data_IF_099847715884
#
_entry.id   IF_099847715884
#
_cell.length_a   1.000
_cell.length_b   1.000
_cell.length_c   1.000
_cell.angle_alpha   90.00
_cell.angle_beta   90.00
_cell.angle_gamma   90.00
#
_symmetry.space_group_name_H-M   'P 1'
#
loop_
_entity.id
_entity.type
_entity.pdbx_description
1 polymer ?
#
# COMPACT_ATOMS: atom_id res chain seq x y z
N UNK A 1 2.02 19.73 -17.97
CA UNK A 1 1.34 19.00 -16.94
C UNK A 1 0.04 20.09 -16.27
N UNK A 2 1.06 21.02 -15.87
CA UNK A 2 0.47 22.03 -15.15
C UNK A 2 -1.29 22.74 -16.01
N UNK A 3 -0.58 23.23 -17.05
CA UNK A 3 -1.76 23.57 -17.95
C UNK A 3 -2.74 22.74 -17.94
N UNK A 4 -2.74 21.39 -17.86
CA UNK A 4 -4.33 20.54 -18.21
C UNK A 4 -4.69 19.93 -16.73
N UNK A 5 -3.94 21.22 -15.36
CA UNK A 5 -4.54 20.71 -14.05
C UNK A 5 -4.09 19.52 -13.61
N UNK A 6 -2.82 19.30 -13.64
CA UNK A 6 -2.07 17.91 -13.86
C UNK A 6 -0.66 18.18 -13.12
N UNK A 7 -0.47 19.64 -12.56
CA UNK A 7 0.62 19.70 -11.47
C UNK A 7 0.66 19.20 -10.57
N UNK A 8 2.57 18.02 -10.36
CA UNK A 8 2.60 17.78 -9.51
C UNK A 8 2.67 18.23 -8.29
N UNK A 9 2.33 17.39 -7.06
CA UNK A 9 2.69 18.45 -5.41
C UNK A 9 3.88 17.40 -4.90
N UNK A 10 4.20 16.48 -5.61
CA UNK A 10 5.45 15.42 -5.13
C UNK A 10 6.71 15.42 -6.32
N UNK A 11 7.34 15.21 -6.67
CA UNK A 11 8.25 14.36 -7.05
C UNK A 11 9.23 13.57 -6.15
N UNK A 12 9.58 12.33 -7.32
CA UNK A 12 10.16 11.53 -6.53
C UNK A 12 11.72 10.70 -7.35
N UNK A 13 12.92 10.73 -7.21
CA UNK A 13 13.89 10.65 -7.90
C UNK A 13 14.68 9.61 -7.60
N UNK A 14 15.23 8.38 -8.84
CA UNK A 14 16.29 7.54 -7.97
C UNK A 14 17.36 7.85 -8.58
N UNK A 15 18.76 7.94 -8.15
CA UNK A 15 19.75 7.64 -8.39
C UNK A 15 20.17 9.70 -9.57
N UNK A 16 20.57 9.37 -10.59
CA UNK A 16 20.26 10.86 -11.28
C UNK A 16 19.01 11.50 -11.55
N UNK A 17 18.18 10.97 -11.30
CA UNK A 17 16.90 11.16 -11.27
C UNK A 17 16.44 11.94 -9.86
N UNK A 18 17.02 11.71 -8.95
CA UNK A 18 17.05 12.39 -7.81
C UNK A 18 17.99 13.72 -7.89
N UNK A 19 18.65 13.72 -8.76
CA UNK A 19 19.61 15.19 -9.02
C UNK A 19 18.82 16.15 -9.72
N UNK A 20 18.09 15.54 -10.99
CA UNK A 20 17.19 16.12 -11.83
C UNK A 20 15.81 16.30 -11.07
N UNK A 21 15.27 16.12 -10.07
CA UNK A 21 14.38 16.59 -9.33
C UNK A 21 14.40 17.74 -8.38
N UNK A 22 16.08 17.49 -7.82
CA UNK A 22 16.00 18.52 -6.95
C UNK A 22 15.69 19.69 -7.56
N UNK A 23 16.73 20.15 -9.08
CA UNK A 23 16.88 20.92 -9.72
C UNK A 23 15.42 21.48 -10.51
N UNK A 24 14.71 20.33 -10.96
CA UNK A 24 13.54 21.21 -11.28
C UNK A 24 12.51 21.36 -10.24
N UNK A 25 12.48 21.00 -9.57
CA UNK A 25 11.40 21.57 -8.03
C UNK A 25 11.66 22.98 -7.77
N UNK A 26 13.50 23.46 -8.10
CA UNK A 26 13.36 24.60 -7.61
C UNK A 26 12.49 25.61 -8.17
N UNK A 27 12.21 25.13 -9.58
CA UNK A 27 11.36 26.28 -10.46
C UNK A 27 10.02 25.83 -10.53
N UNK A 28 9.28 24.72 -9.74
CA UNK A 28 8.27 24.64 -9.83
C UNK A 28 7.31 24.37 -8.64
N UNK A 29 6.24 26.01 -8.40
CA UNK A 29 5.71 26.32 -7.14
C UNK A 29 5.14 25.47 -6.58
N UNK A 30 4.21 24.90 -7.62
CA UNK A 30 3.07 23.87 -6.51
C UNK A 30 3.88 22.45 -6.25
N UNK A 31 4.99 22.23 -6.73
CA UNK A 31 5.53 21.00 -5.92
C UNK A 31 6.00 21.54 -4.48
N UNK A 32 5.27 20.43 -3.14
CA UNK A 32 5.11 20.54 -1.86
C UNK A 32 6.42 19.91 -1.47
N UNK A 33 6.50 18.49 -1.70
CA UNK A 33 7.99 17.83 -1.23
C UNK A 33 8.63 17.04 -2.47
N UNK A 34 9.80 16.95 -1.74
CA UNK A 34 10.39 15.79 -2.74
C UNK A 34 11.41 14.98 -2.17
N UNK A 35 11.33 14.04 -2.80
CA UNK A 35 11.48 12.53 -2.31
C UNK A 35 13.18 12.41 -3.35
N UNK A 36 14.13 12.03 -2.84
CA UNK A 36 15.83 11.44 -3.58
C UNK A 36 15.80 10.40 -3.34
N UNK A 37 16.71 9.32 -4.18
CA UNK A 37 16.55 7.63 -3.39
C UNK A 37 17.77 7.80 -4.22
N UNK A 38 19.45 7.42 -3.34
CA UNK A 38 20.07 6.88 -4.20
C UNK A 38 21.27 8.42 -4.97
N UNK A 39 20.67 9.81 -4.66
CA UNK A 39 20.95 10.38 -5.48
C UNK A 39 22.06 11.21 -5.33
N UNK A 40 23.25 11.39 -6.31
CA UNK A 40 24.39 12.12 -6.24
C UNK A 40 23.64 13.86 -5.95
N UNK A 41 24.92 14.64 -5.23
CA UNK A 41 24.67 15.35 -4.85
C UNK A 41 25.82 16.45 -6.05
N UNK A 42 26.75 15.82 -6.64
CA UNK A 42 27.55 16.31 -7.96
C UNK A 42 26.77 15.17 -8.92
N UNK A 43 26.19 15.60 -10.14
CA UNK A 43 25.24 14.72 -10.86
C UNK A 43 26.75 14.54 -11.92
N UNK A 44 27.61 15.71 -12.17
CA UNK A 44 29.17 15.24 -12.78
C UNK A 44 29.60 14.25 -12.49
N UNK A 45 29.54 13.92 -11.56
CA UNK A 45 30.31 12.32 -10.98
C UNK A 45 29.82 11.27 -11.38
N UNK A 46 28.59 11.35 -12.39
CA UNK A 46 28.18 10.03 -12.82
C UNK A 46 28.91 9.97 -13.76
N UNK A 47 29.82 10.68 -14.62
CA UNK A 47 30.43 10.51 -15.85
C UNK A 47 31.85 9.82 -15.51
N UNK A 48 32.29 9.37 -14.22
CA UNK A 48 33.20 8.41 -13.88
C UNK A 48 32.40 7.02 -13.86
N UNK A 49 31.39 6.33 -14.28
CA UNK A 49 30.79 5.10 -14.62
C UNK A 49 30.99 4.81 -16.11
N UNK A 50 31.23 5.80 -16.93
CA UNK A 50 32.04 5.86 -18.14
C UNK A 50 32.87 6.69 -18.55
N UNK A 51 34.07 6.89 -18.02
CA UNK A 51 35.00 7.36 -18.42
C UNK A 51 35.80 6.81 -19.30
N UNK A 52 35.77 5.50 -19.81
CA UNK A 52 36.44 4.81 -20.21
C UNK A 52 35.40 5.09 -21.91
N UNK A 53 34.86 5.77 -22.00
CA UNK A 53 33.49 6.43 -23.27
C UNK A 53 34.02 7.53 -23.09
N UNK A 54 34.73 8.72 -22.64
CA UNK A 54 34.38 10.17 -22.82
C UNK A 54 34.95 10.23 -23.92
N UNK A 55 36.01 9.46 -24.61
CA UNK A 55 37.17 10.67 -25.82
C UNK A 55 36.60 10.24 -26.82
N UNK A 56 35.26 8.96 -26.72
CA UNK A 56 34.47 8.54 -27.87
C UNK A 56 33.26 9.63 -27.82
N UNK A 57 32.87 9.55 -27.10
CA UNK A 57 31.91 10.67 -26.96
C UNK A 57 32.21 12.05 -27.51
N UNK A 58 33.65 12.16 -27.10
CA UNK A 58 33.89 13.77 -27.86
C UNK A 58 34.10 13.73 -29.11
N UNK A 59 34.57 12.70 -29.49
CA UNK A 59 35.00 12.48 -30.91
C UNK A 59 34.14 12.41 -31.87
N UNK A 60 33.29 11.67 -31.29
CA UNK A 60 31.95 10.75 -32.60
C UNK A 60 30.70 11.24 -31.80
N UNK A 61 30.56 12.06 -31.01
CA UNK A 61 29.24 12.49 -30.26
C UNK A 61 28.21 12.07 -29.51
N UNK A 62 28.49 10.67 -29.91
CA UNK A 62 28.23 9.52 -28.98
C UNK A 62 28.85 8.22 -28.81
N UNK A 63 28.27 7.90 -27.29
CA UNK A 63 28.97 6.51 -27.47
C UNK A 63 27.91 5.51 -26.65
N UNK A 64 28.14 4.04 -26.78
CA UNK A 64 27.12 3.14 -25.97
C UNK A 64 27.96 2.99 -24.95
N UNK A 65 27.19 2.82 -23.56
CA UNK A 65 28.01 2.51 -22.16
C UNK A 65 27.00 1.24 -21.34
N UNK A 66 27.80 0.79 -20.52
CA UNK A 66 27.07 -0.23 -19.51
C UNK A 66 26.73 0.50 -18.79
N UNK A 67 25.36 0.93 -18.33
CA UNK A 67 25.02 1.63 -16.88
C UNK A 67 24.14 0.40 -16.35
N UNK A 68 24.23 0.36 -15.13
CA UNK A 68 23.39 -1.09 -14.26
C UNK A 68 22.72 -2.33 -14.93
N UNK A 69 23.86 -2.60 -16.04
CA UNK A 69 23.74 -3.82 -16.54
C UNK A 69 23.36 -3.42 -18.34
N UNK A 70 22.79 -3.02 -18.56
CA UNK A 70 21.45 -2.20 -19.49
C UNK A 70 22.72 -1.36 -20.62
N UNK A 71 22.77 -1.37 -22.05
CA UNK A 71 23.60 -0.60 -22.93
C UNK A 71 22.72 1.03 -22.96
N UNK A 72 23.12 1.60 -23.03
CA UNK A 72 22.55 2.87 -22.90
C UNK A 72 23.59 3.99 -23.94
N UNK A 73 22.84 4.83 -24.89
CA UNK A 73 23.52 5.36 -26.13
C UNK A 73 24.08 6.69 -25.00
N UNK A 74 24.87 7.39 -24.27
CA UNK A 74 25.13 8.95 -23.70
C UNK A 74 25.23 9.64 -25.02
N UNK A 75 25.00 10.17 -25.03
CA UNK A 75 25.74 11.74 -26.19
C UNK A 75 26.40 12.98 -25.27
N UNK A 76 27.25 13.47 -25.99
CA UNK A 76 27.66 14.96 -25.82
C UNK A 76 26.95 16.07 -24.91
N UNK A 77 25.77 16.53 -25.45
CA UNK A 77 25.18 16.93 -24.24
C UNK A 77 24.86 16.53 -23.05
N UNK A 78 24.34 15.32 -22.94
CA UNK A 78 24.33 14.61 -21.55
C UNK A 78 25.33 14.92 -20.65
N UNK A 79 26.36 14.94 -21.21
CA UNK A 79 28.44 14.51 -20.39
C UNK A 79 28.20 16.24 -19.92
N UNK A 80 28.09 17.19 -21.17
CA UNK A 80 28.14 18.96 -20.88
C UNK A 80 27.19 19.24 -19.88
N UNK A 81 25.79 18.65 -20.07
CA UNK A 81 24.74 18.81 -19.11
C UNK A 81 24.56 18.75 -18.04
N UNK A 82 25.24 17.32 -17.49
CA UNK A 82 25.26 17.07 -16.00
C UNK A 82 26.69 17.91 -15.24
N UNK A 83 27.43 18.12 -15.92
CA UNK A 83 29.23 18.23 -15.58
C UNK A 83 28.68 19.73 -15.65
N UNK A 84 28.09 20.55 -15.69
CA UNK A 84 28.05 21.91 -15.91
C UNK A 84 27.13 21.95 -14.15
N UNK A 85 25.90 21.33 -13.81
CA UNK A 85 25.38 21.14 -13.18
C UNK A 85 26.09 21.54 -11.55
N UNK A 86 25.84 22.62 -10.30
CA UNK A 86 25.80 22.66 -9.43
C UNK A 86 24.50 22.82 -8.83
N UNK A 87 24.27 21.47 -7.74
CA UNK A 87 23.07 21.47 -7.12
C UNK A 87 22.58 22.07 -6.11
N UNK A 88 24.10 22.39 -5.21
CA UNK A 88 24.08 23.11 -3.82
C UNK A 88 23.60 24.29 -3.87
N UNK A 89 22.91 25.90 -4.67
CA UNK A 89 22.07 26.29 -5.17
C UNK A 89 20.80 26.23 -4.57
N UNK A 90 20.54 25.01 -6.01
CA UNK A 90 19.13 24.59 -5.63
C UNK A 90 18.85 24.05 -4.67
N UNK A 91 19.24 23.09 -4.28
CA UNK A 91 19.03 22.59 -2.55
C UNK A 91 18.64 23.59 -1.63
N UNK A 92 19.85 24.77 -1.75
CA UNK A 92 19.69 25.39 -0.46
C UNK A 92 18.85 26.42 -0.82
N UNK A 93 18.23 26.72 -2.11
CA UNK A 93 16.81 27.14 -1.95
C UNK A 93 15.48 26.55 -2.89
N UNK A 94 15.83 25.95 -2.08
CA UNK A 94 14.49 24.90 -2.54
C UNK A 94 12.98 25.53 -1.80
N UNK A 95 13.02 25.33 -0.51
CA UNK A 95 12.14 25.93 0.22
C UNK A 95 10.79 25.02 0.39
N UNK A 96 11.23 23.67 -0.10
CA UNK A 96 9.99 22.15 0.11
C UNK A 96 10.48 21.16 1.13
N UNK A 97 9.41 20.69 1.35
CA UNK A 97 10.01 19.46 2.26
C UNK A 97 10.79 18.59 1.54
N UNK A 98 11.92 18.13 2.18
CA UNK A 98 12.73 17.09 1.12
C UNK A 98 13.05 16.19 2.43
N UNK A 99 13.07 14.62 1.43
CA UNK A 99 12.96 13.47 2.35
C UNK A 99 14.19 12.85 0.94
N UNK A 100 15.14 12.54 1.79
CA UNK A 100 16.79 11.97 1.45
C UNK A 100 16.58 10.31 1.86
N UNK A 101 16.21 9.23 0.83
CA UNK A 101 16.85 7.98 1.19
C UNK A 101 18.16 7.39 0.55
N UNK A 102 18.97 6.49 1.18
CA UNK A 102 20.27 6.58 0.83
C UNK A 102 20.85 5.02 1.74
N UNK A 103 21.32 4.29 0.67
CA UNK A 103 22.01 2.92 1.35
C UNK A 103 23.25 3.05 1.40
N UNK A 104 23.56 2.97 2.77
CA UNK A 104 24.83 2.63 3.42
C UNK A 104 26.14 2.72 2.45
N UNK A 105 25.86 1.31 2.20
CA UNK A 105 27.03 0.34 1.18
C UNK A 105 26.40 0.54 -0.52
N UNK A 106 25.98 1.83 -1.00
CA UNK A 106 25.65 2.11 -2.43
C UNK A 106 27.37 2.44 -2.77
N UNK A 107 27.59 1.73 -3.86
CA UNK A 107 29.04 1.18 -4.51
C UNK A 107 28.80 2.10 -5.74
N UNK A 108 27.60 2.84 -6.21
CA UNK A 108 27.00 3.47 -7.13
C UNK A 108 27.45 4.85 -7.20
N UNK A 109 26.61 5.28 -5.91
CA UNK A 109 26.29 6.72 -5.66
C UNK A 109 26.59 6.44 -4.13
N UNK A 110 28.29 7.26 -3.46
CA UNK A 110 28.22 6.93 -2.44
C UNK A 110 27.26 7.64 -1.16
N UNK A 111 27.36 6.98 0.10
CA UNK A 111 26.60 7.59 1.17
C UNK A 111 26.76 9.09 1.37
N UNK A 112 28.03 9.67 1.67
CA UNK A 112 28.53 10.88 1.73
C UNK A 112 27.60 11.96 0.62
N UNK A 113 27.20 11.85 -0.59
CA UNK A 113 26.07 12.23 -1.42
C UNK A 113 25.12 13.00 -0.78
N UNK A 114 24.24 11.93 -0.12
CA UNK A 114 23.22 12.13 0.63
C UNK A 114 23.36 12.84 2.44
N UNK A 115 24.34 13.17 2.68
CA UNK A 115 24.92 13.92 3.58
C UNK A 115 25.06 15.60 3.63
N UNK A 116 25.91 15.11 1.82
CA UNK A 116 25.70 16.78 1.48
C UNK A 116 24.84 17.14 0.96
N UNK A 117 23.89 16.66 0.42
CA UNK A 117 22.17 17.53 0.23
C UNK A 117 21.91 17.44 1.27
N UNK A 118 22.03 16.68 2.60
CA UNK A 118 21.01 16.78 3.70
C UNK A 118 21.66 18.28 4.40
N UNK A 119 23.43 18.60 4.42
CA UNK A 119 23.60 19.94 5.04
C UNK A 119 22.89 20.87 4.03
N UNK A 120 23.42 20.96 2.68
CA UNK A 120 23.07 22.33 2.10
C UNK A 120 21.45 22.58 1.74
N UNK A 121 20.14 21.77 2.45
CA UNK A 121 19.05 21.63 2.33
C UNK A 121 18.42 22.40 3.64
N UNK A 122 17.29 23.40 3.37
CA UNK A 122 17.03 24.02 4.62
C UNK A 122 16.11 23.05 5.05
N UNK A 123 14.95 23.30 6.66
CA UNK A 123 13.74 23.02 6.57
C UNK A 123 12.84 23.07 6.19
N UNK A 124 11.87 22.43 6.44
CA UNK A 124 11.55 20.77 6.61
C UNK A 124 12.58 19.81 5.73
N UNK A 125 13.69 18.93 6.68
CA UNK A 125 14.34 17.69 6.22
C UNK A 125 14.81 17.04 6.99
N UNK A 126 14.20 15.75 5.83
CA UNK A 126 14.42 14.46 6.56
C UNK A 126 15.49 13.48 5.87
N UNK A 127 16.01 12.84 6.93
CA UNK A 127 16.75 11.19 5.89
C UNK A 127 16.72 10.02 6.44
N UNK A 128 16.74 8.69 5.42
CA UNK A 128 16.51 8.18 6.14
C UNK A 128 17.41 7.07 5.41
N UNK A 129 18.39 5.98 6.55
CA UNK A 129 18.97 5.20 5.41
C UNK A 129 18.41 3.84 5.17
N UNK A 130 18.76 2.90 3.81
CA UNK A 130 18.29 1.93 4.06
C UNK A 130 19.30 1.05 4.03
N UNK A 131 19.48 0.84 5.03
CA UNK A 131 20.93 -0.62 5.42
C UNK A 131 21.13 -1.17 4.75
N UNK A 132 20.39 -2.19 4.08
CA UNK A 132 20.66 -3.62 3.59
C UNK A 132 20.56 -3.60 2.02
N UNK A 133 19.80 -2.35 1.52
CA UNK A 133 19.65 -2.10 0.33
C UNK A 133 20.82 -1.46 -0.82
N UNK A 134 20.47 -2.41 -2.07
CA UNK A 134 21.56 -1.99 -3.00
C UNK A 134 21.11 -0.62 -3.53
N UNK A 135 21.97 -0.06 -4.79
CA UNK A 135 21.77 1.34 -5.43
C UNK A 135 20.47 1.23 -6.23
N UNK A 136 19.58 -0.03 -6.60
CA UNK A 136 18.70 -0.19 -7.44
C UNK A 136 17.47 -0.68 -6.58
N UNK A 137 17.11 -0.98 -5.34
CA UNK A 137 16.51 -1.41 -4.42
C UNK A 137 16.05 -2.65 -5.00
N UNK A 138 17.10 -3.46 -5.80
CA UNK A 138 16.75 -5.07 -6.22
C UNK A 138 15.93 -5.93 -5.34
N UNK A 139 15.91 -5.93 -4.32
CA UNK A 139 15.00 -7.10 -3.39
C UNK A 139 13.43 -6.12 -3.26
N UNK A 140 12.49 -6.76 -3.28
CA UNK A 140 11.05 -6.04 -3.41
C UNK A 140 11.13 -5.85 -1.44
N UNK A 141 11.48 -6.35 -0.39
CA UNK A 141 10.95 -5.68 0.80
C UNK A 141 12.17 -4.06 1.00
N UNK A 142 13.00 -4.07 0.65
CA UNK A 142 13.61 -2.85 0.33
C UNK A 142 12.65 -1.84 -0.63
N UNK A 143 12.06 -2.05 -1.52
CA UNK A 143 11.27 -1.12 -2.26
C UNK A 143 10.21 -1.14 -1.66
N UNK A 144 9.35 -1.69 -0.89
CA UNK A 144 8.04 -2.12 -0.40
C UNK A 144 8.60 -0.96 1.11
N UNK A 145 9.65 -0.93 2.13
CA UNK A 145 9.94 -0.31 2.90
C UNK A 145 10.38 1.19 2.24
N UNK A 146 11.00 1.30 1.37
CA UNK A 146 10.82 2.82 1.13
C UNK A 146 9.75 3.61 0.41
N UNK A 147 8.56 2.82 0.09
CA UNK A 147 7.40 3.32 -0.29
C UNK A 147 6.58 3.80 0.94
N UNK A 148 6.84 2.46 1.40
CA UNK A 148 5.86 2.86 2.98
C UNK A 148 6.92 4.15 3.80
N UNK A 149 7.51 4.43 3.96
CA UNK A 149 8.33 5.37 4.52
C UNK A 149 8.12 6.79 3.56
N UNK A 150 7.91 6.51 2.25
CA UNK A 150 7.70 7.96 1.51
C UNK A 150 6.07 8.13 1.89
N UNK A 151 5.32 7.34 1.53
CA UNK A 151 3.85 7.82 1.98
C UNK A 151 3.45 8.16 3.42
N UNK A 152 4.08 7.82 4.50
CA UNK A 152 4.27 7.82 5.61
C UNK A 152 4.61 9.13 5.40
N UNK A 153 5.98 9.47 5.61
CA UNK A 153 6.04 10.72 5.34
C UNK A 153 5.56 11.94 4.58
N UNK A 154 5.00 11.69 2.96
CA UNK A 154 4.54 12.61 2.39
C UNK A 154 3.55 12.93 2.75
N UNK A 155 2.19 12.21 3.80
CA UNK A 155 1.02 12.62 4.31
C UNK A 155 0.95 13.58 5.32
N UNK A 156 2.31 14.32 5.67
CA UNK A 156 2.73 15.16 6.73
C UNK A 156 2.41 16.30 5.61
N UNK A 157 3.01 16.93 4.48
CA UNK A 157 3.07 17.41 3.58
C UNK A 157 2.11 17.86 2.35
N UNK A 158 1.48 16.31 2.47
CA UNK A 158 0.76 16.76 1.14
C UNK A 158 -0.58 16.77 1.49
N UNK A 159 -0.76 17.27 3.00
CA UNK A 159 -2.20 16.73 3.76
C UNK A 159 -3.24 15.53 3.44
N UNK A 160 -2.44 14.57 3.31
CA UNK A 160 -3.44 13.25 2.85
C UNK A 160 -3.35 12.57 4.08
N UNK A 161 -3.48 12.99 4.92
CA UNK A 161 -3.80 12.48 6.51
C UNK A 161 -5.23 12.66 6.26
N UNK A 162 -5.61 10.86 6.96
CA UNK A 162 -6.92 10.68 6.31
C UNK A 162 -7.36 11.30 8.03
N UNK A 163 -8.65 11.76 8.33
CA UNK A 163 -9.37 12.08 8.96
C UNK A 163 -9.05 10.98 10.26
N UNK A 164 -8.58 11.63 11.54
CA UNK A 164 -8.81 10.44 12.38
C UNK A 164 -10.43 9.81 12.46
N UNK A 165 -9.99 8.43 12.37
CA UNK A 165 -11.62 7.80 12.66
C UNK A 165 -12.26 8.64 13.43
N UNK A 166 -13.20 8.41 13.33
CA UNK A 166 -14.46 9.03 14.39
C UNK A 166 -14.18 8.25 16.06
N UNK A 167 -15.18 8.93 16.85
CA UNK A 167 -14.84 8.16 18.17
C UNK A 167 -15.34 6.84 18.43
N UNK A 168 -14.29 6.00 19.06
CA UNK A 168 -14.85 4.26 18.60
C UNK A 168 -16.71 4.66 19.49
N UNK A 169 -17.24 3.00 19.45
CA UNK A 169 -18.76 3.39 19.87
C UNK A 169 -18.09 2.45 21.11
N UNK A 170 -18.66 2.41 22.17
CA UNK A 170 -18.95 1.86 23.43
C UNK A 170 -19.10 0.42 23.35
N UNK A 171 -18.52 -0.25 24.41
CA UNK A 171 -18.01 -1.74 24.17
C UNK A 171 -19.73 -2.57 24.00
N UNK A 172 -19.56 -3.39 22.97
CA UNK A 172 -20.99 -4.05 22.65
C UNK A 172 -21.37 -3.69 21.47
N UNK A 173 -21.46 -2.66 21.34
CA UNK A 173 -22.01 -1.35 20.36
C UNK A 173 -20.94 -1.60 18.92
N UNK A 174 -21.86 -1.71 17.67
CA UNK A 174 -20.91 -1.88 16.42
C UNK A 174 -21.55 0.22 15.77
N UNK A 175 -20.78 1.00 15.45
CA UNK A 175 -21.67 2.12 14.99
C UNK A 175 -20.88 2.24 13.77
N UNK A 176 -21.58 2.59 13.06
CA UNK A 176 -21.46 3.04 11.78
C UNK A 176 -22.24 4.13 10.96
N UNK A 177 -20.84 5.34 10.33
CA UNK A 177 -21.20 6.35 10.32
C UNK A 177 -20.89 6.77 8.69
N UNK A 178 -21.59 7.69 8.40
CA UNK A 178 -20.66 8.15 6.76
C UNK A 178 -19.69 8.82 6.46
N UNK A 179 -18.56 7.88 5.98
CA UNK A 179 -17.12 8.91 6.13
C UNK A 179 -17.43 9.42 4.53
N UNK A 180 -18.22 9.45 3.64
CA UNK A 180 -18.35 10.31 2.46
C UNK A 180 -19.86 10.26 2.47
N UNK A 181 -20.83 11.80 2.31
CA UNK A 181 -21.95 12.15 2.31
C UNK A 181 -22.09 11.80 0.81
N UNK A 182 -21.04 12.10 -0.15
CA UNK A 182 -21.41 12.11 -1.37
C UNK A 182 -21.11 10.66 -1.87
N UNK A 183 -20.52 8.98 -1.48
CA UNK A 183 -20.50 8.00 -1.99
C UNK A 183 -20.78 6.66 -1.06
N UNK A 184 -20.71 6.03 -0.93
CA UNK A 184 -20.91 4.69 0.23
C UNK A 184 -20.15 4.55 1.11
N UNK A 185 -18.87 5.22 1.38
CA UNK A 185 -17.78 5.12 2.43
C UNK A 185 -18.34 4.91 3.66
N UNK A 186 -18.19 4.52 4.63
CA UNK A 186 -18.58 3.97 5.74
C UNK A 186 -17.36 3.95 7.00
N UNK A 187 -17.35 4.27 7.82
CA UNK A 187 -16.87 4.28 9.10
C UNK A 187 -17.12 2.99 9.96
N UNK A 188 -16.79 1.88 10.09
CA UNK A 188 -17.60 1.09 11.14
C UNK A 188 -16.26 1.03 11.98
N UNK A 189 -17.08 1.38 13.88
CA UNK A 189 -16.44 1.15 14.88
C UNK A 189 -16.87 0.14 15.85
N UNK A 190 -16.35 -0.99 16.32
CA UNK A 190 -16.79 -1.84 16.99
C UNK A 190 -15.55 -2.10 18.47
N UNK A 191 -16.47 -1.10 19.32
CA UNK A 191 -16.52 -1.02 20.91
C UNK A 191 -15.24 0.14 20.62
N UNK A 192 -14.45 0.31 21.13
CA UNK A 192 -13.50 1.70 20.98
C UNK A 192 -12.31 1.48 20.26
N UNK A 193 -11.83 0.31 20.10
CA UNK A 193 -10.66 0.01 19.94
C UNK A 193 -10.25 -0.77 18.37
N UNK A 194 -11.65 -1.10 18.15
CA UNK A 194 -11.85 -1.71 16.44
C UNK A 194 -12.58 -1.26 15.35
N UNK A 195 -11.62 -0.38 14.28
CA UNK A 195 -12.13 0.37 13.48
C UNK A 195 -12.31 -0.66 11.69
N UNK A 196 -12.82 -0.39 10.82
CA UNK A 196 -12.83 -0.94 9.89
C UNK A 196 -13.46 0.15 9.15
N UNK A 197 -13.41 -0.23 7.62
CA UNK A 197 -14.37 0.50 6.38
C UNK A 197 -15.35 -0.69 5.82
N UNK A 198 -16.84 0.03 5.48
CA UNK A 198 -17.51 -0.32 4.85
C UNK A 198 -17.29 1.08 3.46
N UNK A 199 -17.30 -0.16 2.02
CA UNK A 199 -17.65 0.64 1.08
C UNK A 199 -18.52 -0.74 0.15
N UNK A 200 -18.74 0.19 -1.06
CA UNK A 200 -19.06 -0.96 -2.27
C UNK A 200 -18.28 -0.81 -3.35
N UNK A 201 -18.07 -2.23 -4.15
CA UNK A 201 -17.42 -2.19 -5.18
C UNK A 201 -17.70 -0.79 -6.35
N UNK A 202 -16.25 -0.69 -6.98
CA UNK A 202 -16.42 0.17 -8.05
C UNK A 202 -17.71 0.00 -9.13
N UNK A 203 -17.61 -1.31 -9.49
CA UNK A 203 -19.34 -1.98 -10.35
C UNK A 203 -20.12 -1.28 -9.66
N UNK A 204 -20.87 -0.83 -8.68
CA UNK A 204 -21.82 -0.36 -8.22
C UNK A 204 -21.72 0.67 -7.28
N UNK A 205 -20.71 1.62 -8.01
CA UNK A 205 -20.39 3.15 -7.87
C UNK A 205 -19.84 3.50 -6.15
N UNK A 206 -19.24 2.64 -5.89
CA UNK A 206 -18.41 2.55 -4.33
C UNK A 206 -17.13 3.09 -5.04
N UNK A 207 -16.26 3.15 -3.96
CA UNK A 207 -14.78 3.19 -4.09
C UNK A 207 -13.73 2.44 -3.72
N UNK A 208 -14.41 0.95 -3.83
CA UNK A 208 -13.55 -0.23 -2.84
C UNK A 208 -13.14 -0.20 -2.19
N UNK A 209 -12.87 0.79 -1.34
CA UNK A 209 -11.88 1.25 0.14
C UNK A 209 -12.04 0.24 1.37
N UNK A 210 -13.39 -0.65 1.14
CA UNK A 210 -13.65 -1.58 2.74
C UNK A 210 -14.62 -2.56 1.77
N UNK A 211 -14.98 -3.59 2.84
CA UNK A 211 -16.10 -4.54 2.77
C UNK A 211 -17.40 -3.83 2.03
N UNK A 212 -17.80 -4.50 1.38
CA UNK A 212 -19.06 -4.70 1.36
C UNK A 212 -20.20 -4.96 2.09
N UNK A 213 -21.55 -4.41 2.37
CA UNK A 213 -22.30 -4.98 3.66
C UNK A 213 -22.56 -6.64 3.59
N UNK A 214 -22.55 -7.39 2.58
CA UNK A 214 -22.37 -8.16 2.34
C UNK A 214 -21.39 -8.92 2.65
N UNK A 215 -19.88 -8.28 2.68
CA UNK A 215 -18.59 -8.83 3.10
C UNK A 215 -18.75 -9.24 4.24
N UNK A 216 -19.03 -7.95 5.00
CA UNK A 216 -18.72 -8.09 6.20
C UNK A 216 -19.96 -9.32 7.11
N UNK A 217 -20.60 -9.55 6.08
CA UNK A 217 -21.93 -10.62 6.50
C UNK A 217 -20.92 -11.90 6.43
N UNK A 218 -20.46 -12.28 5.47
CA UNK A 218 -19.63 -13.18 5.12
C UNK A 218 -18.18 -13.78 5.67
N UNK A 219 -17.87 -12.45 6.30
CA UNK A 219 -16.57 -12.43 7.02
C UNK A 219 -16.88 -12.56 8.32
N UNK A 220 -17.92 -12.36 8.89
CA UNK A 220 -19.11 -13.09 10.29
C UNK A 220 -19.03 -14.35 10.33
N UNK A 221 -19.37 -14.78 9.24
CA UNK A 221 -19.50 -16.01 9.19
C UNK A 221 -18.48 -17.06 8.96
N UNK A 222 -17.45 -16.90 7.92
CA UNK A 222 -15.70 -17.41 7.92
C UNK A 222 -15.80 -17.63 9.40
N UNK A 223 -15.86 -16.20 9.96
CA UNK A 223 -14.51 -15.78 11.42
C UNK A 223 -15.28 -17.05 12.30
N UNK A 224 -16.80 -17.13 12.56
CA UNK A 224 -17.28 -17.71 13.83
C UNK A 224 -17.42 -19.37 13.53
N UNK A 225 -17.29 -19.62 11.63
CA UNK A 225 -16.85 -21.08 11.42
C UNK A 225 -15.76 -21.58 11.89
N UNK A 226 -14.75 -20.91 11.34
CA UNK A 226 -12.76 -21.30 11.77
C UNK A 226 -12.89 -20.94 13.29
N UNK A 227 -13.64 -19.99 13.64
CA UNK A 227 -13.41 -19.91 15.72
C UNK A 227 -14.08 -21.67 16.31
N UNK A 228 -15.47 -21.74 15.72
CA UNK A 228 -15.66 -23.12 15.98
C UNK A 228 -14.82 -24.40 15.60
N UNK A 229 -14.40 -24.33 15.02
CA UNK A 229 -14.22 -25.96 13.83
C UNK A 229 -12.50 -25.72 14.85
N UNK A 230 -11.76 -24.56 15.33
CA UNK A 230 -10.36 -24.55 16.02
C UNK A 230 -10.85 -24.65 17.46
N UNK A 231 -11.99 -24.26 18.11
CA UNK A 231 -12.18 -24.58 19.63
C UNK A 231 -12.26 -25.72 19.84
N UNK A 232 -13.50 -26.45 19.14
CA UNK A 232 -13.32 -28.05 18.86
C UNK A 232 -12.10 -29.12 18.59
N UNK A 233 -11.31 -29.10 17.88
CA UNK A 233 -10.19 -28.96 17.73
C UNK A 233 -9.42 -29.12 18.86
N UNK A 234 -9.37 -28.06 19.73
CA UNK A 234 -8.15 -28.01 20.60
C UNK A 234 -9.10 -28.65 21.38
N UNK A 235 -10.58 -28.90 21.73
CA UNK A 235 -10.91 -29.73 22.96
C UNK A 235 -10.65 -31.15 23.12
N UNK A 236 -10.73 -31.44 21.73
CA UNK A 236 -10.47 -33.03 21.29
C UNK A 236 -8.89 -33.25 21.20
N UNK A 237 -7.64 -32.61 21.54
CA UNK A 237 -6.82 -33.22 21.32
C UNK A 237 -6.43 -33.19 19.94
N UNK A 238 -7.09 -32.76 18.67
CA UNK A 238 -6.81 -33.35 17.53
C UNK A 238 -5.70 -32.40 16.75
N UNK A 239 -4.85 -32.75 15.74
CA UNK A 239 -3.70 -31.97 15.30
C UNK A 239 -4.00 -31.38 14.41
N UNK A 240 -4.71 -30.47 14.39
CA UNK A 240 -5.26 -29.52 13.39
C UNK A 240 -4.03 -27.82 13.28
N UNK A 241 -3.53 -28.38 12.22
CA UNK A 241 -2.02 -26.89 12.20
C UNK A 241 -3.17 -25.46 11.93
N UNK A 242 -3.75 -25.63 10.72
CA UNK A 242 -4.26 -24.35 10.61
C UNK A 242 -5.88 -24.45 9.76
N UNK A 243 -6.87 -23.53 9.76
CA UNK A 243 -7.93 -23.82 8.98
C UNK A 243 -8.41 -22.51 8.57
N UNK A 244 -8.56 -22.43 7.30
CA UNK A 244 -8.87 -21.49 6.28
C UNK A 244 -10.89 -21.56 6.00
N UNK A 245 -11.05 -20.60 6.13
CA UNK A 245 -12.61 -20.57 5.20
C UNK A 245 -13.28 -19.33 4.12
N UNK A 246 -13.06 -19.63 2.96
CA UNK A 246 -13.38 -19.17 1.86
C UNK A 246 -15.20 -18.83 1.97
N UNK A 247 -15.47 -17.50 1.58
CA UNK A 247 -17.11 -17.42 2.14
C UNK A 247 -17.32 -17.01 0.58
N UNK A 248 -18.65 -17.01 0.06
CA UNK A 248 -19.15 -16.31 -1.43
C UNK A 248 -20.64 -16.16 -0.88
N UNK A 249 -21.11 -15.06 -1.90
CA UNK A 249 -22.03 -14.39 -1.48
C UNK A 249 -22.95 -14.48 -2.82
N UNK A 250 -24.12 -15.01 -3.00
CA UNK A 250 -24.78 -14.96 -4.19
C UNK A 250 -26.30 -14.39 -3.87
N UNK A 251 -26.91 -14.14 -4.77
CA UNK A 251 -28.23 -14.43 -4.83
C UNK A 251 -28.95 -15.25 -6.10
N UNK A 252 -29.69 -16.47 -5.59
CA UNK A 252 -29.59 -17.78 -6.45
C UNK A 252 -31.48 -17.89 -6.43
N UNK A 253 -31.88 -18.41 -7.57
CA UNK A 253 -33.19 -19.03 -7.34
C UNK A 253 -33.45 -19.74 -6.48
N UNK A 254 -34.48 -20.12 -5.87
CA UNK A 254 -35.23 -20.45 -4.81
C UNK A 254 -35.44 -22.34 -5.12
N UNK A 255 -35.54 -22.35 -6.79
CA UNK A 255 -36.04 -23.80 -6.84
C UNK A 255 -34.50 -24.48 -6.80
N UNK A 256 -33.44 -23.77 -6.80
CA UNK A 256 -31.99 -23.88 -7.08
C UNK A 256 -31.23 -23.98 -5.37
N UNK A 257 -32.50 -23.44 -4.61
CA UNK A 257 -31.90 -23.95 -3.44
C UNK A 257 -32.85 -24.43 -2.66
N UNK A 258 -33.15 -25.16 -3.33
CA UNK A 258 -34.28 -26.35 -2.33
C UNK A 258 -35.62 -25.58 -1.89
N UNK A 259 -35.71 -24.58 -1.67
CA UNK A 259 -36.23 -23.72 -0.60
C UNK A 259 -38.22 -23.71 -1.28
N UNK A 260 -38.36 -24.29 -2.96
CA UNK A 260 -39.59 -24.38 -3.71
C UNK A 260 -40.55 -22.82 -3.67
N UNK A 261 -39.42 -21.63 -3.72
CA UNK A 261 -40.37 -20.23 -3.43
C UNK A 261 -40.04 -19.91 -4.65
N UNK A 262 -40.89 -19.35 -5.44
CA UNK A 262 -40.94 -18.61 -6.85
C UNK A 262 -39.59 -17.37 -6.83
N UNK A 263 -39.07 -16.48 -5.31
CA UNK A 263 -38.38 -16.03 -5.28
C UNK A 263 -36.57 -16.16 -5.05
N UNK A 264 -36.21 -15.11 -5.40
CA UNK A 264 -34.33 -15.11 -5.21
C UNK A 264 -34.12 -15.06 -3.60
N UNK A 265 -33.28 -16.47 -3.20
CA UNK A 265 -32.73 -16.13 -2.11
C UNK A 265 -31.31 -15.73 -2.12
N UNK A 266 -30.95 -14.98 -0.62
CA UNK A 266 -29.44 -15.04 -0.48
C UNK A 266 -28.97 -16.81 -0.37
N UNK A 267 -27.87 -16.43 -0.74
CA UNK A 267 -26.75 -17.77 -0.76
C UNK A 267 -25.68 -18.04 -0.40
N UNK A 268 -25.16 -18.06 1.46
CA UNK A 268 -23.42 -17.83 1.25
C UNK A 268 -23.46 -19.53 1.35
N UNK A 269 -21.98 -19.77 0.59
CA UNK A 269 -21.45 -20.86 0.04
C UNK A 269 -19.84 -20.65 0.63
N UNK A 270 -19.60 -21.74 1.77
CA UNK A 270 -18.00 -21.67 2.33
C UNK A 270 -17.71 -22.69 1.89
N UNK A 271 -15.92 -22.53 1.77
CA UNK A 271 -14.83 -24.01 1.73
C UNK A 271 -14.22 -23.56 2.01
N UNK A 272 -14.20 -24.99 3.38
CA UNK A 272 -13.07 -25.08 4.03
C UNK A 272 -12.02 -25.70 4.37
N UNK A 273 -11.08 -25.37 4.37
CA UNK A 273 -9.44 -26.44 4.47
C UNK A 273 -9.29 -26.42 5.50
N UNK A 274 -8.61 -27.51 6.10
CA UNK A 274 -8.41 -28.26 7.16
C UNK A 274 -6.68 -28.74 6.53
N UNK A 275 -5.69 -28.09 7.51
CA UNK A 275 -4.38 -28.30 7.44
C UNK A 275 -4.06 -29.20 8.72
N UNK A 276 -2.91 -30.16 8.69
CA UNK A 276 -2.72 -30.96 9.74
C UNK A 276 -3.06 -32.13 9.84
N UNK A 277 -2.31 -33.38 10.37
CA UNK A 277 -1.96 -34.61 10.50
C UNK A 277 -4.02 -35.24 11.04
N UNK A 278 -5.14 -34.93 10.45
CA UNK A 278 -6.18 -35.22 10.55
C UNK A 278 -6.48 -36.74 10.06
N UNK A 279 -7.31 -37.69 10.76
CA UNK A 279 -7.77 -39.06 9.92
C UNK A 279 -9.50 -38.13 9.25
N UNK A 280 -9.87 -39.07 8.34
CA UNK A 280 -10.60 -39.22 7.40
C UNK A 280 -12.06 -38.57 8.65
N UNK A 281 -12.00 -39.16 9.58
CA UNK A 281 -13.29 -39.18 10.91
C UNK A 281 -13.26 -38.33 11.34
N UNK A 282 -11.80 -37.79 11.61
CA UNK A 282 -11.82 -36.23 12.63
C UNK A 282 -11.76 -34.98 11.27
N UNK A 283 -11.36 -35.01 10.25
CA UNK A 283 -12.27 -34.13 9.55
C UNK A 283 -13.29 -34.03 8.66
N UNK A 284 -14.03 -34.99 8.84
CA UNK A 284 -15.59 -35.22 8.65
C UNK A 284 -16.19 -34.78 10.33
N UNK A 285 -15.92 -35.18 11.30
CA UNK A 285 -16.49 -34.16 12.53
C UNK A 285 -16.37 -33.00 12.14
N UNK A 286 -14.91 -32.33 12.01
CA UNK A 286 -14.48 -30.84 11.90
C UNK A 286 -15.99 -30.28 10.65
N UNK A 287 -16.32 -30.78 9.91
CA UNK A 287 -16.87 -30.31 8.82
C UNK A 287 -18.16 -30.14 9.65
N UNK A 288 -18.78 -30.82 9.96
CA UNK A 288 -20.15 -31.18 11.08
C UNK A 288 -20.34 -30.15 11.84
N UNK A 289 -19.27 -30.44 12.58
CA UNK A 289 -18.99 -28.83 13.40
C UNK A 289 -19.21 -27.57 13.08
N UNK A 290 -18.93 -27.13 11.92
CA UNK A 290 -18.64 -26.15 11.21
C UNK A 290 -20.46 -25.60 10.67
N UNK A 291 -21.40 -26.34 10.49
CA UNK A 291 -22.52 -26.27 10.36
C UNK A 291 -23.28 -25.94 11.92
N UNK A 292 -22.92 -25.99 12.73
CA UNK A 292 -23.26 -25.39 14.42
C UNK A 292 -22.30 -24.11 14.91
N UNK A 293 -21.50 -23.63 14.16
CA UNK A 293 -21.38 -22.25 14.16
C UNK A 293 -22.71 -20.83 14.56
N UNK A 294 -22.63 -19.98 15.96
CA UNK A 294 -23.64 -19.53 15.49
C UNK A 294 -24.05 -18.61 14.83
N UNK A 295 -22.84 -18.02 13.82
CA UNK A 295 -23.64 -16.94 12.85
C UNK A 295 -24.43 -17.51 11.93
N UNK A 296 -23.99 -19.00 11.93
CA UNK A 296 -24.61 -19.94 10.77
C UNK A 296 -26.17 -20.46 10.95
N UNK A 297 -26.62 -20.17 12.30
CA UNK A 297 -27.38 -20.65 12.84
C UNK A 297 -28.75 -19.17 12.48
N UNK A 298 -27.67 -18.58 13.00
CA UNK A 298 -28.77 -17.07 13.05
C UNK A 298 -28.97 -16.76 11.24
N UNK A 299 -28.36 -16.81 10.37
CA UNK A 299 -28.11 -16.75 8.99
C UNK A 299 -29.25 -17.72 8.53
N UNK A 300 -29.95 -18.87 8.74
CA UNK A 300 -30.70 -19.83 8.40
C UNK A 300 -31.74 -19.69 9.39
N UNK A 301 -31.56 -19.05 10.48
CA UNK A 301 -32.87 -19.10 11.52
C UNK A 301 -33.67 -17.42 10.97
N UNK A 302 -34.97 -17.05 11.70
CA UNK A 302 -35.42 -15.86 11.75
C UNK A 302 -34.83 -14.71 12.58
N UNK A 303 -34.16 -13.97 12.65
CA UNK A 303 -33.89 -12.98 13.10
C UNK A 303 -34.67 -11.31 13.01
N UNK A 304 -34.94 -10.83 14.10
CA UNK A 304 -36.10 -9.87 14.65
C UNK A 304 -34.90 -8.34 14.30
N UNK A 305 -35.33 -7.46 13.35
CA UNK A 305 -34.69 -6.70 13.43
C UNK A 305 -35.56 -5.31 14.11
N UNK A 306 -35.33 -4.32 14.87
CA UNK A 306 -36.03 -3.21 15.93
C UNK A 306 -35.27 -1.91 15.49
N UNK A 307 -35.72 -0.84 14.49
CA UNK A 307 -35.40 -0.12 14.05
C UNK A 307 -36.01 1.59 15.22
N UNK A 308 -35.09 2.14 15.85
CA UNK A 308 -35.32 3.67 16.64
C UNK A 308 -34.55 4.53 16.06
N UNK A 309 -35.19 5.90 16.44
CA UNK A 309 -35.04 6.95 15.95
C UNK A 309 -34.29 7.68 17.01
N UNK A 310 -32.90 7.81 17.09
CA UNK A 310 -31.95 8.61 18.43
C UNK A 310 -33.03 10.04 18.38
N UNK A 311 -33.25 10.46 19.85
CA UNK A 311 -33.99 11.41 20.12
C UNK A 311 -33.19 12.86 20.43
#
# INVERSE_FOLDING_TARGET
LAERGLAPDMLIGHSLGGAAVLRAAAHMDEVRAVVTIGAPFDPGHVTHNFDGALEEIKTQGTAEVMLGGHRVRIGQDFVEDVSAQVLEPAIAGLHKALLILHAPRDMTVGIENAANIFRAAKHPKSFVTLDDADHLLSRAKDAEYAAEVIAAWAARYLGLRKPAPPPGAPEGIIRVSEADPEGFLQDVNAGPNHHALADEPEAYGGTNRGMSPYGFLAAGLGACTSMTIRMYARRKGWPLDHVSVDVSHDKVHAQDAGTGAAAKVDQFRRIIRLEGDLSQEQRRSLMEIADRCPVHRTLEGQATVITEEAG
#
